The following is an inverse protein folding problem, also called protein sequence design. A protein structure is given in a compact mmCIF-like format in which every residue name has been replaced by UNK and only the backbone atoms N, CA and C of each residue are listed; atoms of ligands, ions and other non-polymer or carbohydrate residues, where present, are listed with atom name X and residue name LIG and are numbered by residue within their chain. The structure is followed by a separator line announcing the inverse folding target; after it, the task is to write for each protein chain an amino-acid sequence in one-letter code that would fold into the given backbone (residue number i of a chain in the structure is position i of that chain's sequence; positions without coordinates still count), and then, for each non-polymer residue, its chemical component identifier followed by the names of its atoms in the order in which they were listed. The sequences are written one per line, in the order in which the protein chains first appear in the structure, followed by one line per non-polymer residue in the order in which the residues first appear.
data_IF_113730780268
#
_entry.id   IF_113730780268
#
_cell.length_a   1.000
_cell.length_b   1.000
_cell.length_c   1.000
_cell.angle_alpha   90.00
_cell.angle_beta   90.00
_cell.angle_gamma   90.00
#
_symmetry.space_group_name_H-M   'P 1'
#
loop_
_entity.id
_entity.type
_entity.pdbx_description
1 polymer ?
#
# COMPACT_ATOMS: atom_id res chain seq x y z
N UNK A 1 48.46 -48.15 -28.48
CA UNK A 1 47.78 -48.42 -27.43
C UNK A 1 47.65 -47.78 -26.16
N UNK A 2 46.80 -46.75 -26.38
CA UNK A 2 46.70 -45.72 -24.71
C UNK A 2 47.93 -45.50 -23.75
N UNK A 3 48.41 -43.92 -23.66
CA UNK A 3 47.59 -42.98 -22.22
C UNK A 3 47.94 -41.71 -23.04
N UNK A 4 46.86 -40.99 -23.03
CA UNK A 4 46.56 -39.59 -21.42
C UNK A 4 47.60 -38.69 -21.81
N UNK A 5 47.20 -37.37 -21.95
CA UNK A 5 47.05 -35.74 -20.91
C UNK A 5 48.38 -35.24 -21.44
N UNK A 6 48.33 -33.68 -21.85
CA UNK A 6 47.54 -33.14 -20.88
C UNK A 6 47.68 -31.25 -21.71
N UNK A 7 46.18 -30.82 -21.24
CA UNK A 7 46.40 -29.21 -21.48
C UNK A 7 47.01 -28.88 -22.65
N UNK A 8 45.65 -28.08 -23.43
CA UNK A 8 46.12 -26.64 -23.46
C UNK A 8 44.57 -26.31 -24.20
N UNK A 9 44.40 -24.94 -23.75
CA UNK A 9 43.11 -23.82 -24.20
C UNK A 9 41.72 -24.77 -23.80
N UNK A 10 41.27 -23.69 -22.90
CA UNK A 10 40.08 -23.34 -22.75
C UNK A 10 40.29 -22.05 -21.81
N UNK A 11 39.62 -20.42 -22.60
CA UNK A 11 39.91 -19.19 -21.88
C UNK A 11 38.37 -19.67 -21.80
N UNK A 12 37.80 -20.14 -20.20
CA UNK A 12 36.39 -19.95 -19.97
C UNK A 12 36.24 -18.55 -19.42
N UNK A 13 35.77 -17.11 -20.41
CA UNK A 13 35.08 -16.15 -20.33
C UNK A 13 33.98 -16.28 -19.29
N UNK A 14 33.94 -16.55 -18.29
CA UNK A 14 32.66 -16.89 -17.54
C UNK A 14 32.05 -15.36 -17.43
N UNK A 15 30.64 -14.87 -18.38
CA UNK A 15 29.85 -13.88 -18.63
C UNK A 15 29.11 -13.88 -17.51
N UNK A 16 29.45 -12.96 -16.21
CA UNK A 16 28.45 -13.38 -15.33
C UNK A 16 27.29 -12.42 -15.44
N UNK A 17 26.32 -12.92 -15.69
CA UNK A 17 24.78 -12.06 -15.82
C UNK A 17 24.45 -11.79 -14.10
N UNK A 18 24.35 -10.48 -13.91
CA UNK A 18 23.96 -9.88 -12.49
C UNK A 18 22.89 -9.96 -13.04
N UNK A 19 22.00 -10.45 -12.56
CA UNK A 19 20.32 -10.30 -12.26
C UNK A 19 19.80 -9.44 -11.05
N UNK A 20 19.62 -8.09 -12.08
CA UNK A 20 19.12 -6.65 -11.21
C UNK A 20 17.78 -7.52 -10.59
N UNK A 21 17.71 -7.56 -9.42
CA UNK A 21 16.47 -8.08 -8.13
C UNK A 21 15.63 -6.81 -8.70
N UNK A 22 15.01 -6.59 -9.10
CA UNK A 22 13.69 -5.83 -9.24
C UNK A 22 13.11 -5.53 -7.75
N UNK A 23 13.08 -5.03 -6.69
CA UNK A 23 12.43 -4.24 -5.33
C UNK A 23 11.51 -3.90 -6.12
N UNK A 24 10.46 -4.38 -6.95
CA UNK A 24 9.13 -3.69 -6.36
C UNK A 24 8.68 -3.22 -5.09
N UNK A 25 8.93 -1.17 -4.76
CA UNK A 25 8.59 -1.18 -3.77
C UNK A 25 7.03 -1.86 -3.26
N UNK A 26 7.58 -2.39 -2.51
CA UNK A 26 5.93 -3.04 -1.52
C UNK A 26 4.98 -2.45 -1.14
N UNK A 27 4.13 -2.86 -1.98
CA UNK A 27 2.65 -2.24 -1.68
C UNK A 27 2.09 -2.65 -0.60
N UNK A 28 1.71 -2.28 0.76
CA UNK A 28 1.10 -2.56 1.71
C UNK A 28 -0.12 -1.98 1.91
N UNK A 29 -1.20 -3.03 1.50
CA UNK A 29 -2.82 -3.09 1.90
C UNK A 29 -2.97 -2.45 3.19
N UNK A 30 -4.01 -1.32 2.68
CA UNK A 30 -5.06 -0.93 3.73
C UNK A 30 -5.58 -2.31 4.80
N UNK A 31 -5.80 -2.44 5.89
CA UNK A 31 -6.81 -3.08 6.25
C UNK A 31 -7.60 -2.68 6.78
N UNK A 32 -9.18 -3.34 6.99
CA UNK A 32 -10.23 -3.12 7.47
C UNK A 32 -10.91 -3.78 8.16
N UNK A 33 -12.10 -3.44 8.95
CA UNK A 33 -12.64 -4.99 9.82
C UNK A 33 -11.60 -5.19 10.83
N UNK A 34 -11.93 -6.31 12.05
CA UNK A 34 -11.87 -6.36 12.66
C UNK A 34 -12.89 -6.31 13.76
N UNK A 35 -13.86 -6.12 13.77
CA UNK A 35 -14.79 -6.27 15.30
C UNK A 35 -16.34 -6.65 14.18
N UNK A 36 -16.72 -7.82 15.35
CA UNK A 36 -18.11 -8.07 14.46
C UNK A 36 -19.34 -7.09 14.82
N UNK A 37 -19.50 -6.24 15.37
CA UNK A 37 -20.37 -5.76 15.54
C UNK A 37 -20.42 -3.80 15.33
N UNK A 38 -19.23 -3.32 14.53
CA UNK A 38 -18.61 -2.10 14.72
C UNK A 38 -18.90 -2.39 13.01
N UNK A 39 -18.92 -0.96 12.27
CA UNK A 39 -18.45 -0.72 10.89
C UNK A 39 -16.99 -1.29 10.77
N UNK A 40 -16.69 -1.47 9.21
CA UNK A 40 -15.28 -1.90 8.93
C UNK A 40 -14.42 -0.82 9.54
N UNK A 41 -14.64 0.43 8.92
CA UNK A 41 -14.09 1.77 9.42
C UNK A 41 -15.29 2.62 9.70
N UNK A 42 -14.82 3.58 10.41
CA UNK A 42 -16.07 4.13 11.34
C UNK A 42 -15.81 5.65 11.76
N UNK A 43 -14.47 5.65 10.99
CA UNK A 43 -13.41 7.72 11.24
C UNK A 43 -14.08 8.09 9.85
N UNK A 44 -14.44 9.28 9.30
CA UNK A 44 -15.04 10.18 8.32
C UNK A 44 -14.07 11.06 8.42
N UNK A 45 -12.97 11.59 7.68
CA UNK A 45 -12.21 13.07 7.75
C UNK A 45 -12.50 13.65 6.24
N UNK A 46 -11.55 14.85 6.18
CA UNK A 46 -11.16 14.89 5.01
C UNK A 46 -9.67 15.79 4.85
N UNK A 47 -9.07 15.68 3.53
CA UNK A 47 -8.20 16.46 3.32
C UNK A 47 -7.72 18.09 3.46
N UNK A 48 -7.15 18.31 4.35
CA UNK A 48 -6.71 20.28 4.68
C UNK A 48 -6.19 20.21 3.15
N UNK A 49 -5.17 20.11 2.76
CA UNK A 49 -4.57 20.80 1.74
C UNK A 49 -3.85 19.23 0.38
N UNK A 50 -3.97 19.83 -0.39
CA UNK A 50 -3.71 18.94 -1.27
C UNK A 50 -2.36 17.89 -1.56
N UNK A 51 -2.40 16.64 -1.39
CA UNK A 51 -1.81 15.84 -0.90
C UNK A 51 -1.66 14.83 -1.54
N UNK A 52 -0.34 13.66 -1.91
CA UNK A 52 -0.34 12.34 -2.27
C UNK A 52 -0.92 11.40 -1.16
N UNK A 53 -1.55 10.53 -1.88
CA UNK A 53 -1.89 9.07 -1.44
C UNK A 53 -0.52 7.93 -1.75
N UNK A 54 -0.30 7.40 -0.56
CA UNK A 54 0.98 6.73 -0.79
C UNK A 54 0.65 4.89 -0.74
N UNK A 55 1.36 4.34 -1.54
CA UNK A 55 1.18 2.91 -1.49
C UNK A 55 1.61 1.79 -0.42
N UNK A 56 2.18 2.05 0.79
CA UNK A 56 2.84 1.81 1.75
C UNK A 56 3.15 3.04 2.57
N UNK A 57 2.96 2.82 4.04
CA UNK A 57 3.23 3.85 5.15
C UNK A 57 4.23 4.46 4.97
N UNK A 58 4.83 5.07 3.75
CA UNK A 58 6.65 5.72 3.63
C UNK A 58 6.25 6.48 2.31
N UNK A 59 6.63 7.89 2.59
CA UNK A 59 6.93 8.89 1.83
C UNK A 59 7.33 8.75 0.05
N UNK A 60 8.43 7.93 0.32
CA UNK A 60 9.51 7.25 -0.86
C UNK A 60 8.63 6.51 -1.77
N UNK A 61 7.22 5.78 -1.19
CA UNK A 61 7.18 4.40 -2.72
C UNK A 61 5.86 5.60 -2.84
N UNK A 62 5.34 4.52 -3.82
CA UNK A 62 4.45 5.01 -5.37
C UNK A 62 3.38 5.88 -4.92
N UNK A 63 3.31 6.97 -5.63
CA UNK A 63 2.36 7.69 -5.28
C UNK A 63 0.85 7.34 -6.03
N UNK A 64 -0.11 6.63 -5.46
CA UNK A 64 -1.39 6.11 -5.65
C UNK A 64 -2.02 6.84 -6.63
N UNK A 65 -2.07 8.62 -6.14
CA UNK A 65 -2.98 9.19 -6.44
C UNK A 65 -2.77 10.70 -5.94
N UNK A 66 -3.18 11.83 -6.17
CA UNK A 66 -2.70 12.93 -5.61
C UNK A 66 -3.84 13.29 -4.98
N UNK A 67 -4.57 13.31 -3.95
CA UNK A 67 -5.83 14.07 -3.35
C UNK A 67 -5.61 15.53 -3.12
N UNK A 68 -6.80 16.10 -3.48
CA UNK A 68 -7.54 17.64 -3.83
C UNK A 68 -7.58 17.65 -2.44
N UNK A 69 -7.57 19.27 -1.66
CA UNK A 69 -8.47 19.67 -0.73
C UNK A 69 -10.38 19.43 -0.64
N UNK A 70 -10.44 18.88 0.74
CA UNK A 70 -11.92 19.02 0.89
C UNK A 70 -11.98 17.46 0.43
N UNK A 71 -11.15 16.69 -0.38
CA UNK A 71 -11.35 15.39 -0.42
C UNK A 71 -12.06 14.22 0.88
N UNK A 72 -13.04 13.70 0.32
CA UNK A 72 -13.48 13.14 2.06
C UNK A 72 -13.13 11.70 1.65
N UNK A 73 -12.87 10.99 2.87
CA UNK A 73 -12.34 9.47 3.07
C UNK A 73 -12.76 9.33 4.31
N UNK A 74 -12.52 7.43 4.45
CA UNK A 74 -12.85 7.03 5.59
C UNK A 74 -11.13 6.57 5.99
N UNK A 75 -10.95 6.27 7.50
CA UNK A 75 -9.77 6.36 8.29
C UNK A 75 -10.20 4.48 8.62
N UNK A 76 -9.26 3.73 8.19
CA UNK A 76 -9.48 2.37 8.27
C UNK A 76 -8.31 1.62 9.19
N UNK A 77 -7.04 2.29 8.78
CA UNK A 77 -6.26 1.27 9.30
C UNK A 77 -5.07 2.19 9.75
N UNK A 78 -4.04 2.11 10.88
CA UNK A 78 -2.94 2.58 11.29
C UNK A 78 -1.74 2.19 11.30
N UNK A 79 -0.24 2.81 10.92
CA UNK A 79 1.04 2.16 11.38
C UNK A 79 1.95 3.42 11.79
N UNK A 80 2.39 3.01 12.28
CA UNK A 80 3.98 3.58 12.96
C UNK A 80 4.21 4.76 12.35
N UNK A 81 4.90 6.01 12.78
CA UNK A 81 5.19 7.14 12.27
C UNK A 81 3.89 7.73 11.98
N UNK A 82 2.84 7.99 12.40
CA UNK A 82 1.78 8.60 12.15
C UNK A 82 1.43 8.58 10.99
N UNK A 83 0.96 7.04 9.97
CA UNK A 83 0.53 7.36 9.03
C UNK A 83 -1.21 6.46 9.06
N UNK A 84 -1.96 7.11 8.31
CA UNK A 84 -3.34 6.26 8.33
C UNK A 84 -3.62 5.85 7.01
N UNK A 85 -4.09 4.20 7.50
CA UNK A 85 -4.81 4.04 5.99
C UNK A 85 -6.23 3.76 5.86
N UNK A 86 -6.44 5.16 4.43
CA UNK A 86 -7.43 5.33 4.24
C UNK A 86 -7.77 4.60 2.99
N UNK A 87 -9.87 4.47 2.95
CA UNK A 87 -10.27 4.73 1.81
C UNK A 87 -11.01 6.00 1.14
N UNK A 88 -11.86 5.76 0.01
CA UNK A 88 -12.31 6.98 -0.52
C UNK A 88 -12.33 6.60 -1.81
N UNK A 89 -13.81 7.77 -2.17
CA UNK A 89 -14.24 7.51 -3.60
C UNK A 89 -15.38 8.36 -4.10
N UNK A 90 -15.80 8.27 -5.48
CA UNK A 90 -16.59 9.25 -5.43
C UNK A 90 -18.31 9.18 -4.26
N UNK A 91 -18.37 7.93 -3.85
CA UNK A 91 -19.97 7.33 -3.09
C UNK A 91 -18.63 6.73 -2.45
N UNK A 92 -18.67 7.54 -0.65
CA UNK A 92 -18.03 6.41 0.46
C UNK A 92 -18.97 5.05 0.58
N UNK A 93 -20.04 5.67 0.39
CA UNK A 93 -21.24 4.26 0.77
C UNK A 93 -21.12 3.25 0.01
N UNK A 94 -20.78 3.25 -0.79
CA UNK A 94 -20.69 1.88 -1.76
C UNK A 94 -19.38 1.12 -1.81
N UNK A 95 -18.55 2.16 -0.53
CA UNK A 95 -17.31 1.59 -0.70
C UNK A 95 -16.84 -0.10 -0.14
N UNK A 96 -18.32 -0.60 0.68
CA UNK A 96 -18.36 -1.75 1.70
C UNK A 96 -17.94 -1.22 3.34
N UNK A 97 -17.59 -0.55 3.34
CA UNK A 97 -17.44 -0.17 4.90
C UNK A 97 -18.34 -0.27 5.69
N UNK A 98 -19.43 0.53 5.67
CA UNK A 98 -20.67 0.82 6.72
C UNK A 98 -20.85 0.03 7.38
N UNK A 99 -20.33 -1.75 7.19
CA UNK A 99 -21.32 -2.75 7.56
C UNK A 99 -20.28 -3.57 8.60
N UNK A 100 -20.26 -4.31 9.62
CA UNK A 100 -19.28 -5.38 10.23
C UNK A 100 -18.31 -5.94 9.19
N UNK A 101 -17.21 -6.33 9.44
CA UNK A 101 -16.72 -6.96 8.86
C UNK A 101 -15.70 -7.40 9.61
N UNK A 102 -15.69 -8.61 10.47
CA UNK A 102 -15.62 -9.33 11.68
C UNK A 102 -13.80 -9.73 11.37
N UNK A 103 -13.76 -10.40 10.63
CA UNK A 103 -11.86 -10.38 10.81
C UNK A 103 -11.26 -9.50 9.86
N UNK A 104 -10.27 -9.09 10.60
CA UNK A 104 -9.15 -7.93 9.99
C UNK A 104 -8.60 -8.33 8.94
N UNK A 105 -8.84 -7.67 7.57
CA UNK A 105 -8.36 -8.28 6.13
C UNK A 105 -8.30 -7.04 5.23
N UNK A 106 -7.37 -7.48 4.10
CA UNK A 106 -6.77 -5.99 3.05
C UNK A 106 -7.92 -5.69 2.38
N UNK A 107 -8.10 -4.58 2.39
CA UNK A 107 -9.09 -3.76 1.43
C UNK A 107 -9.18 -4.47 0.16
N UNK A 108 -10.24 -4.60 -0.51
CA UNK A 108 -10.48 -5.55 -1.54
C UNK A 108 -11.41 -5.21 -2.62
N UNK A 109 -12.64 -3.91 -2.26
CA UNK A 109 -13.62 -3.27 -2.89
C UNK A 109 -12.73 -2.22 -3.96
N UNK A 110 -13.54 -1.69 -4.78
CA UNK A 110 -13.96 -0.80 -5.94
C UNK A 110 -13.65 0.44 -5.43
N UNK A 111 -13.29 1.05 -3.96
CA UNK A 111 -12.49 2.41 -4.13
C UNK A 111 -11.29 2.34 -3.80
N UNK A 112 -10.65 3.32 -3.97
CA UNK A 112 -9.05 3.34 -4.09
C UNK A 112 -8.57 3.70 -2.68
N UNK A 113 -7.81 3.05 -2.04
CA UNK A 113 -6.92 2.65 -0.76
C UNK A 113 -5.16 3.29 -0.64
N UNK A 114 -5.18 3.56 0.63
CA UNK A 114 -3.65 3.91 0.60
C UNK A 114 -3.33 4.49 1.68
N UNK A 115 -2.27 4.94 1.90
CA UNK A 115 -1.49 5.66 3.07
C UNK A 115 -0.97 7.21 3.47
N UNK A 116 -1.84 7.70 4.04
CA UNK A 116 -1.42 9.22 3.76
C UNK A 116 -0.95 9.90 5.62
N UNK A 117 -0.45 10.86 5.90
CA UNK A 117 0.28 11.53 6.97
C UNK A 117 -1.21 11.65 7.74
N UNK A 118 -1.34 11.55 8.51
CA UNK A 118 -2.15 11.81 9.85
C UNK A 118 -1.90 13.38 10.44
N UNK A 119 -1.18 13.78 9.96
CA UNK A 119 -1.18 15.67 10.26
C UNK A 119 -1.48 16.74 9.56
N UNK A 120 -2.16 15.76 8.53
CA UNK A 120 -2.94 16.19 7.08
C UNK A 120 -3.99 16.58 6.81
N UNK A 121 -4.43 15.74 8.28
CA UNK A 121 -6.19 15.69 7.93
C UNK A 121 -7.15 16.35 9.01
N UNK A 122 -8.38 16.31 8.40
CA UNK A 122 -9.19 16.50 9.48
C UNK A 122 -10.38 15.70 10.22
N UNK A 123 -10.54 15.26 10.98
CA UNK A 123 -11.74 14.40 11.30
C UNK A 123 -12.77 15.30 11.58
N UNK A 124 -13.88 14.32 10.84
CA UNK A 124 -15.32 15.44 11.03
C UNK A 124 -16.11 14.14 11.87
N UNK A 125 -16.20 13.29 12.08
CA UNK A 125 -17.12 12.16 12.57
C UNK A 125 -16.32 10.98 12.60
N UNK A 126 -16.85 10.31 13.62
CA UNK A 126 -16.09 8.73 14.30
C UNK A 126 -16.91 8.47 15.43
#
# INVERSE_FOLDING_TARGET
MFRESKLKHYLFLGLLVIAANKVCAESVPVMVGGYEELDACSTLAAITERMPLFSAPNASTKVVVTMEKGTYFVICDSAIGGWSGIVFGDDLSSCGLTSPIATRKPYGGECHSGWIKSEKIEIIAG
#
